data_IF_472552010881
#
_entry.id   IF_472552010881
#
_cell.length_a   1.000
_cell.length_b   1.000
_cell.length_c   1.000
_cell.angle_alpha   90.00
_cell.angle_beta   90.00
_cell.angle_gamma   90.00
#
_symmetry.space_group_name_H-M   'P 1'
#
loop_
_entity.id
_entity.type
_entity.pdbx_description
1 polymer ?
#
# COMPACT_ATOMS: atom_id res chain seq x y z
N UNK A 1 -63.67 -29.83 -34.76
CA UNK A 1 -64.36 -31.57 -35.04
C UNK A 1 -63.36 -32.58 -36.27
N UNK A 2 -63.14 -33.77 -35.51
CA UNK A 2 -62.40 -35.02 -36.31
C UNK A 2 -60.98 -34.69 -36.60
N UNK A 3 -60.36 -35.17 -35.88
CA UNK A 3 -59.91 -36.72 -36.02
C UNK A 3 -59.56 -37.30 -37.91
N UNK A 4 -58.88 -38.13 -38.07
CA UNK A 4 -57.83 -39.24 -37.99
C UNK A 4 -57.03 -39.29 -38.68
N UNK A 5 -55.59 -39.76 -38.70
CA UNK A 5 -54.88 -40.72 -39.64
C UNK A 5 -54.05 -41.63 -38.96
N UNK A 6 -54.48 -42.84 -39.68
CA UNK A 6 -54.50 -44.01 -39.17
C UNK A 6 -52.82 -45.06 -39.20
N UNK A 7 -52.88 -45.90 -38.29
CA UNK A 7 -51.63 -46.97 -38.08
C UNK A 7 -51.47 -47.51 -39.39
N UNK A 8 -50.17 -48.04 -39.77
CA UNK A 8 -50.07 -49.70 -40.24
C UNK A 8 -48.39 -49.83 -40.05
N UNK A 9 -48.43 -51.01 -39.07
CA UNK A 9 -47.53 -52.01 -38.92
C UNK A 9 -47.68 -53.30 -39.82
N UNK A 10 -46.87 -54.20 -40.09
CA UNK A 10 -46.46 -54.97 -39.47
C UNK A 10 -45.12 -55.83 -39.74
N UNK A 11 -44.40 -56.67 -39.20
CA UNK A 11 -43.47 -57.51 -39.80
C UNK A 11 -42.20 -57.89 -38.20
N UNK A 12 -42.45 -59.19 -37.61
CA UNK A 12 -41.41 -59.43 -36.99
C UNK A 12 -40.44 -60.88 -37.60
N UNK A 13 -39.07 -60.55 -37.53
CA UNK A 13 -37.79 -61.67 -38.44
C UNK A 13 -37.15 -62.17 -36.83
N UNK A 14 -36.74 -62.94 -36.38
CA UNK A 14 -36.75 -63.37 -35.39
C UNK A 14 -34.96 -63.82 -36.21
N UNK A 15 -33.37 -63.68 -35.67
CA UNK A 15 -32.18 -64.42 -36.66
C UNK A 15 -31.11 -64.24 -35.43
N UNK A 16 -30.77 -65.47 -34.58
CA UNK A 16 -29.88 -66.59 -33.45
C UNK A 16 -28.48 -65.86 -34.22
N UNK A 17 -27.98 -65.18 -33.14
CA UNK A 17 -26.18 -65.33 -32.65
C UNK A 17 -25.50 -64.70 -33.57
N UNK A 18 -24.38 -64.09 -32.37
CA UNK A 18 -23.05 -64.55 -32.18
C UNK A 18 -22.57 -63.50 -30.93
N UNK A 19 -22.33 -64.21 -29.87
CA UNK A 19 -21.29 -63.96 -28.74
C UNK A 19 -19.85 -63.40 -28.92
N UNK A 20 -19.75 -62.22 -28.91
CA UNK A 20 -18.29 -61.90 -29.18
C UNK A 20 -18.39 -61.03 -28.03
N UNK A 21 -16.42 -60.73 -27.36
CA UNK A 21 -16.09 -60.70 -26.08
C UNK A 21 -16.25 -59.81 -25.87
N UNK A 22 -16.31 -59.12 -24.64
CA UNK A 22 -16.23 -57.82 -23.89
C UNK A 22 -14.70 -57.11 -24.08
N UNK A 23 -14.91 -55.87 -24.73
CA UNK A 23 -13.83 -55.15 -24.89
C UNK A 23 -13.98 -53.96 -24.21
N UNK A 24 -12.94 -53.92 -23.75
CA UNK A 24 -12.44 -52.44 -22.26
C UNK A 24 -13.59 -51.02 -22.63
N UNK A 25 -14.27 -51.18 -21.27
CA UNK A 25 -14.93 -49.74 -21.37
C UNK A 25 -13.83 -48.24 -21.58
N UNK A 26 -13.90 -48.09 -22.36
CA UNK A 26 -13.27 -46.33 -22.81
C UNK A 26 -13.92 -45.64 -22.19
N UNK A 27 -12.92 -45.34 -20.97
CA UNK A 27 -13.71 -43.56 -19.72
C UNK A 27 -14.01 -43.19 -20.85
N UNK A 28 -15.14 -42.06 -20.21
CA UNK A 28 -15.48 -40.47 -21.20
C UNK A 28 -14.47 -40.03 -21.54
N UNK A 29 -13.89 -39.45 -23.22
CA UNK A 29 -13.05 -38.72 -22.65
C UNK A 29 -13.71 -37.31 -22.09
N UNK A 30 -12.42 -37.13 -21.00
CA UNK A 30 -12.45 -35.38 -20.32
C UNK A 30 -12.47 -34.69 -21.78
N UNK A 31 -13.57 -33.49 -22.64
CA UNK A 31 -13.44 -32.78 -23.59
C UNK A 31 -12.28 -31.98 -22.59
N UNK A 32 -11.06 -31.72 -22.77
CA UNK A 32 -10.28 -30.73 -22.64
C UNK A 32 -10.99 -29.52 -23.40
N UNK A 33 -11.83 -28.76 -23.41
CA UNK A 33 -12.18 -27.77 -23.58
C UNK A 33 -11.15 -26.52 -23.91
N UNK A 34 -10.64 -25.90 -25.17
CA UNK A 34 -9.88 -24.89 -24.89
C UNK A 34 -9.94 -23.82 -23.91
N UNK A 35 -9.41 -23.44 -23.25
CA UNK A 35 -9.12 -22.00 -22.35
C UNK A 35 -9.64 -21.22 -23.00
N UNK A 36 -11.02 -20.89 -22.02
CA UNK A 36 -11.30 -19.72 -22.54
C UNK A 36 -10.47 -18.54 -22.86
N UNK A 37 -10.98 -17.26 -23.45
CA UNK A 37 -10.00 -16.47 -23.30
C UNK A 37 -9.46 -15.23 -21.95
N UNK A 38 -10.82 -15.44 -21.16
CA UNK A 38 -10.60 -15.24 -19.71
C UNK A 38 -9.48 -16.03 -18.78
N UNK A 39 -9.45 -17.59 -19.13
CA UNK A 39 -8.29 -17.97 -18.59
C UNK A 39 -6.79 -18.24 -19.20
N UNK A 40 -7.04 -17.74 -20.44
CA UNK A 40 -6.18 -17.57 -21.15
C UNK A 40 -5.52 -15.94 -20.52
N UNK A 41 -5.98 -15.21 -20.51
CA UNK A 41 -5.88 -13.75 -19.96
C UNK A 41 -4.92 -13.66 -18.38
N UNK A 42 -5.89 -14.59 -17.69
CA UNK A 42 -5.31 -15.09 -16.33
C UNK A 42 -3.83 -15.72 -16.17
N UNK A 43 -4.24 -16.92 -17.02
CA UNK A 43 -2.76 -17.86 -16.99
C UNK A 43 -1.53 -17.22 -17.54
N UNK A 44 -1.57 -15.59 -18.22
CA UNK A 44 -0.65 -14.98 -18.84
C UNK A 44 -0.07 -13.80 -18.24
N UNK A 45 -1.31 -13.30 -16.64
CA UNK A 45 -0.92 -12.77 -16.21
C UNK A 45 -0.47 -13.32 -14.57
N UNK A 46 -0.91 -14.49 -14.07
CA UNK A 46 -0.40 -15.30 -13.42
C UNK A 46 1.74 -15.83 -14.02
N UNK A 47 1.49 -16.27 -14.84
CA UNK A 47 2.81 -16.62 -15.65
C UNK A 47 3.76 -15.04 -15.79
N UNK A 48 2.82 -13.74 -15.90
CA UNK A 48 3.49 -12.51 -16.13
C UNK A 48 4.00 -11.93 -14.63
N UNK A 49 2.84 -12.19 -14.07
CA UNK A 49 3.75 -11.55 -12.20
C UNK A 49 4.49 -12.84 -11.86
N UNK A 50 4.55 -14.00 -11.88
CA UNK A 50 5.49 -15.13 -11.43
C UNK A 50 6.61 -14.98 -12.45
N UNK A 51 6.95 -14.20 -14.13
CA UNK A 51 7.58 -13.69 -14.72
C UNK A 51 8.21 -12.74 -13.99
N UNK A 52 7.93 -11.53 -14.12
CA UNK A 52 7.96 -10.08 -12.92
C UNK A 52 8.91 -10.70 -11.46
N UNK A 53 8.30 -11.79 -10.73
CA UNK A 53 8.87 -12.21 -9.86
C UNK A 53 10.29 -12.53 -10.15
N UNK A 54 10.51 -13.67 -11.10
CA UNK A 54 11.38 -14.54 -11.52
C UNK A 54 12.75 -13.56 -11.77
N UNK A 55 11.95 -12.21 -12.58
CA UNK A 55 12.83 -11.46 -13.41
C UNK A 55 13.61 -10.39 -12.38
N UNK A 56 13.00 -9.65 -10.99
CA UNK A 56 13.32 -9.20 -10.44
C UNK A 56 14.17 -10.13 -9.05
N UNK A 57 14.02 -11.49 -8.99
CA UNK A 57 15.13 -12.57 -8.28
C UNK A 57 16.56 -12.60 -9.05
N UNK A 58 15.77 -12.51 -10.60
CA UNK A 58 17.67 -12.58 -11.05
C UNK A 58 18.09 -11.33 -11.09
N UNK A 59 17.43 -10.22 -11.25
CA UNK A 59 17.82 -8.71 -10.67
C UNK A 59 18.67 -8.69 -9.16
N UNK A 60 18.35 -9.65 -8.50
CA UNK A 60 18.58 -9.73 -7.16
C UNK A 60 19.65 -10.16 -7.03
N UNK A 61 20.33 -11.83 -8.04
CA UNK A 61 21.05 -12.43 -7.64
C UNK A 61 22.23 -11.99 -8.70
N UNK A 62 21.58 -11.46 -9.79
CA UNK A 62 22.84 -10.41 -11.02
C UNK A 62 23.99 -9.68 -10.01
N UNK A 63 23.80 -9.35 -8.63
CA UNK A 63 24.67 -7.93 -7.89
C UNK A 63 25.38 -8.85 -7.20
N UNK A 64 25.05 -9.91 -6.66
CA UNK A 64 25.86 -10.89 -5.91
C UNK A 64 26.77 -11.82 -6.34
N UNK A 65 26.84 -11.71 -7.51
CA UNK A 65 28.32 -12.40 -8.46
C UNK A 65 28.67 -11.52 -8.63
N UNK A 66 28.69 -10.51 -8.15
CA UNK A 66 29.64 -8.89 -9.24
C UNK A 66 30.97 -8.79 -7.69
N UNK A 67 30.62 -9.42 -6.80
CA UNK A 67 31.30 -8.65 -5.35
C UNK A 67 31.85 -9.58 -4.45
N UNK A 68 32.37 -10.81 -5.01
CA UNK A 68 32.88 -11.87 -4.55
C UNK A 68 34.15 -12.16 -4.62
N UNK A 69 35.24 -11.02 -3.84
CA UNK A 69 36.28 -11.34 -3.79
C UNK A 69 36.49 -10.07 -2.71
N UNK A 70 37.23 -10.62 -1.80
CA UNK A 70 37.73 -10.23 -0.45
C UNK A 70 36.75 -9.44 0.02
N UNK A 71 36.05 -10.49 1.54
CA UNK A 71 36.48 -10.34 2.93
C UNK A 71 35.16 -10.16 3.69
N UNK A 72 34.73 -11.00 4.41
CA UNK A 72 34.24 -10.68 6.05
C UNK A 72 32.58 -10.47 5.54
N UNK A 73 31.93 -11.54 6.12
CA UNK A 73 29.96 -11.24 6.00
C UNK A 73 29.88 -10.12 7.28
N UNK A 74 29.03 -9.05 6.90
CA UNK A 74 28.17 -8.23 7.59
C UNK A 74 26.81 -8.22 6.86
N UNK A 75 26.14 -8.73 6.66
CA UNK A 75 24.72 -8.53 6.69
C UNK A 75 24.26 -7.38 6.68
N UNK A 76 24.25 -6.47 6.40
CA UNK A 76 24.06 -4.78 7.04
C UNK A 76 22.04 -4.70 6.68
N UNK A 77 21.61 -5.11 7.70
CA UNK A 77 20.09 -4.76 7.71
C UNK A 77 19.99 -3.41 6.94
N UNK A 78 19.05 -3.43 5.79
CA UNK A 78 18.63 -2.85 4.57
C UNK A 78 17.88 -1.50 5.70
N UNK A 79 16.85 -1.73 6.83
CA UNK A 79 16.14 -0.50 7.79
C UNK A 79 16.86 0.42 8.14
N UNK A 80 18.13 -0.18 8.59
CA UNK A 80 19.06 0.24 9.87
C UNK A 80 19.42 1.56 8.82
N UNK A 81 19.40 1.37 7.61
CA UNK A 81 19.94 2.43 6.90
C UNK A 81 19.05 3.37 6.44
N UNK A 82 17.77 3.17 5.89
CA UNK A 82 16.59 3.66 6.04
C UNK A 82 16.46 4.76 6.79
N UNK A 83 15.97 4.44 8.14
CA UNK A 83 15.58 4.98 9.26
C UNK A 83 16.36 5.82 10.00
N UNK A 84 17.93 5.25 9.87
CA UNK A 84 18.86 6.68 10.00
C UNK A 84 19.37 7.45 8.54
N UNK A 85 18.91 6.81 7.45
CA UNK A 85 19.12 8.16 7.21
C UNK A 85 17.90 8.87 6.80
N UNK A 86 16.65 8.70 6.79
CA UNK A 86 15.48 9.41 7.56
C UNK A 86 16.01 9.79 8.54
N UNK A 87 16.58 9.40 9.95
CA UNK A 87 16.72 9.91 10.98
C UNK A 87 17.77 11.12 11.19
N UNK A 88 18.98 10.65 9.77
CA UNK A 88 20.08 11.99 10.12
C UNK A 88 19.53 13.28 9.07
N UNK A 89 18.87 12.77 8.50
CA UNK A 89 18.18 13.99 7.33
C UNK A 89 17.11 14.64 8.23
N UNK A 90 15.86 14.24 8.81
CA UNK A 90 15.60 14.59 10.17
C UNK A 90 16.33 15.69 11.10
N UNK A 91 17.30 14.77 11.31
CA UNK A 91 17.74 15.45 12.50
C UNK A 91 19.04 16.59 12.09
N UNK A 92 19.42 16.72 10.82
CA UNK A 92 20.24 17.74 10.34
C UNK A 92 18.81 18.84 9.63
N UNK A 93 18.12 18.33 9.24
CA UNK A 93 16.66 19.35 9.39
C UNK A 93 16.13 19.75 10.23
N UNK A 94 16.14 18.86 11.81
CA UNK A 94 15.71 19.48 12.34
C UNK A 94 16.68 20.65 13.59
N UNK A 95 18.29 20.31 12.97
CA UNK A 95 18.96 21.16 13.40
C UNK A 95 19.01 22.75 12.55
N UNK A 96 18.95 22.59 11.63
CA UNK A 96 18.77 23.38 10.23
C UNK A 96 17.35 24.46 10.84
N UNK A 97 16.17 23.87 11.42
CA UNK A 97 15.08 24.21 11.31
C UNK A 97 15.26 24.57 12.91
N UNK A 98 15.64 24.17 13.66
CA UNK A 98 16.39 24.40 14.90
C UNK A 98 16.85 25.48 15.26
N UNK A 99 18.23 26.47 14.37
CA UNK A 99 18.85 27.29 14.23
C UNK A 99 17.59 28.27 13.51
N UNK A 100 16.82 28.06 12.42
CA UNK A 100 15.80 29.03 11.94
C UNK A 100 14.57 29.04 12.56
N UNK A 101 13.95 28.52 13.69
CA UNK A 101 13.06 28.56 14.59
C UNK A 101 13.95 29.55 15.85
N UNK A 102 14.72 29.11 16.21
CA UNK A 102 15.35 29.97 17.01
C UNK A 102 15.66 31.18 16.80
N UNK A 103 15.97 31.69 15.20
CA UNK A 103 15.90 32.96 14.86
C UNK A 103 14.51 33.25 14.48
N UNK A 104 13.65 32.66 14.22
CA UNK A 104 12.30 33.24 14.03
C UNK A 104 11.50 33.39 15.35
N UNK A 105 11.65 32.48 16.39
CA UNK A 105 10.94 32.47 17.62
C UNK A 105 12.18 33.82 18.56
N UNK A 106 13.53 34.40 18.37
CA UNK A 106 13.69 35.67 18.68
C UNK A 106 13.14 36.76 17.41
N UNK A 107 12.57 36.43 16.66
CA UNK A 107 12.06 37.33 15.77
C UNK A 107 10.29 37.45 15.93
N UNK A 108 9.72 36.24 16.18
CA UNK A 108 8.16 36.14 16.70
C UNK A 108 7.62 36.32 17.81
N UNK A 109 8.67 36.88 19.29
CA UNK A 109 8.46 37.83 20.32
C UNK A 109 8.47 39.27 19.62
N UNK A 110 8.76 39.79 18.49
CA UNK A 110 8.78 41.01 18.00
C UNK A 110 7.57 41.15 16.99
N UNK A 111 6.90 40.00 15.95
CA UNK A 111 6.15 39.60 15.14
C UNK A 111 4.38 39.56 15.42
N UNK A 112 4.48 38.91 16.88
CA UNK A 112 3.18 38.61 17.13
C UNK A 112 2.31 40.23 17.20
N UNK A 113 2.96 41.22 17.87
CA UNK A 113 2.76 42.52 17.80
C UNK A 113 2.49 43.61 16.48
N UNK A 114 3.76 43.00 15.70
CA UNK A 114 3.46 44.10 14.10
C UNK A 114 3.01 43.57 12.85
N UNK A 115 2.01 42.53 12.74
CA UNK A 115 1.06 41.59 12.07
C UNK A 115 0.35 42.38 11.44
N UNK A 116 -0.26 43.72 12.27
CA UNK A 116 -1.46 44.12 11.34
C UNK A 116 -0.79 45.13 10.19
N UNK A 117 0.60 45.41 10.38
CA UNK A 117 1.20 46.78 9.50
C UNK A 117 2.26 46.41 8.53
N UNK A 118 2.91 45.15 8.87
CA UNK A 118 4.15 44.53 7.44
C UNK A 118 3.39 44.42 6.26
N UNK A 119 2.18 44.12 6.05
CA UNK A 119 1.81 43.36 4.72
C UNK A 119 1.41 44.25 3.78
N UNK A 120 1.68 45.76 3.74
CA UNK A 120 1.50 46.62 3.00
C UNK A 120 2.75 46.76 2.39
N UNK A 121 4.33 47.35 3.63
CA UNK A 121 5.71 47.37 2.51
C UNK A 121 6.30 46.33 2.02
N UNK A 122 6.23 44.99 2.35
CA UNK A 122 6.90 44.36 1.39
C UNK A 122 6.42 43.94 -0.11
N UNK A 123 5.32 44.48 -0.21
CA UNK A 123 4.63 44.49 -1.41
C UNK A 123 5.32 44.92 -2.62
N UNK A 124 5.94 46.34 -2.16
CA UNK A 124 6.21 47.34 -2.73
C UNK A 124 7.70 47.69 -3.49
N UNK A 125 8.68 46.41 -2.49
CA UNK A 125 10.29 46.71 -3.14
C UNK A 125 10.97 46.10 -4.19
N UNK A 126 10.11 44.76 -4.42
CA UNK A 126 11.41 44.51 -5.26
C UNK A 126 10.07 43.58 -6.70
N UNK A 127 10.95 44.01 -7.90
CA UNK A 127 10.43 43.96 -9.24
C UNK A 127 11.29 42.18 -9.46
N UNK A 128 10.44 41.71 -10.14
CA UNK A 128 10.76 40.60 -11.13
C UNK A 128 11.27 39.65 -10.79
N UNK A 129 12.89 39.46 -10.15
CA UNK A 129 13.02 38.02 -9.64
C UNK A 129 12.21 37.63 -8.18
N UNK A 130 11.69 38.08 -7.40
CA UNK A 130 11.08 38.03 -5.92
C UNK A 130 9.68 37.14 -6.33
N UNK A 131 9.10 37.35 -7.36
CA UNK A 131 7.89 36.88 -7.56
C UNK A 131 7.86 34.86 -7.38
N UNK A 132 8.77 34.12 -7.97
CA UNK A 132 9.59 32.76 -7.69
C UNK A 132 9.39 32.33 -6.37
N UNK A 133 10.39 33.36 -5.31
CA UNK A 133 10.68 33.43 -4.33
C UNK A 133 9.37 33.40 -3.14
N UNK A 134 8.42 34.66 -3.80
CA UNK A 134 7.39 35.06 -2.77
C UNK A 134 6.37 33.86 -2.84
N UNK A 135 6.30 33.11 -4.30
CA UNK A 135 5.27 32.15 -4.23
C UNK A 135 6.07 31.27 -3.66
N UNK A 136 7.19 30.85 -3.89
CA UNK A 136 7.52 29.49 -3.03
C UNK A 136 7.14 29.75 -1.34
N UNK A 137 7.55 30.77 -0.97
CA UNK A 137 7.43 31.12 0.52
C UNK A 137 6.02 31.08 1.45
N UNK A 138 4.95 31.86 -0.02
CA UNK A 138 3.07 31.75 0.44
C UNK A 138 2.80 30.52 0.17
N UNK A 139 3.65 29.45 -1.29
CA UNK A 139 2.88 28.30 -0.71
C UNK A 139 3.75 27.77 0.45
N UNK A 140 4.62 27.69 0.93
CA UNK A 140 5.44 26.94 2.54
C UNK A 140 4.36 27.59 3.69
N UNK A 141 3.55 28.54 3.92
CA UNK A 141 2.99 29.38 5.05
C UNK A 141 1.51 28.57 4.48
N UNK A 142 1.10 28.66 3.48
CA UNK A 142 0.21 27.56 3.21
C UNK A 142 -0.13 26.74 3.64
N UNK A 143 1.19 25.67 3.47
CA UNK A 143 1.99 24.60 3.78
C UNK A 143 1.61 24.35 5.38
N UNK A 144 2.46 25.29 6.23
CA UNK A 144 2.19 25.46 7.34
C UNK A 144 1.08 25.68 8.40
N UNK A 145 0.15 26.26 7.41
CA UNK A 145 -1.76 26.39 7.80
C UNK A 145 -2.21 25.17 7.82
N UNK A 146 -2.78 24.69 6.16
CA UNK A 146 -2.90 23.41 6.36
C UNK A 146 -2.46 22.51 7.34
N UNK A 147 -1.07 22.26 7.57
CA UNK A 147 -0.32 21.78 9.07
C UNK A 147 -1.04 21.71 9.93
N UNK A 148 -1.65 23.14 10.51
CA UNK A 148 -1.78 23.03 11.56
C UNK A 148 -3.19 22.63 11.68
N UNK A 149 -3.88 22.88 10.61
CA UNK A 149 -5.48 22.62 10.66
C UNK A 149 -5.73 21.36 10.89
N UNK A 150 -5.23 20.33 10.13
CA UNK A 150 -4.77 18.85 9.86
C UNK A 150 -4.49 18.10 11.22
N UNK A 151 -3.54 19.02 12.00
CA UNK A 151 -2.97 18.38 13.32
C UNK A 151 -4.54 18.40 14.27
N UNK A 152 -4.96 19.57 14.37
CA UNK A 152 -6.53 20.36 14.98
C UNK A 152 -7.39 19.10 14.39
N UNK A 153 -7.74 18.95 13.03
CA UNK A 153 -8.85 18.12 12.62
C UNK A 153 -9.18 16.77 13.08
N UNK A 154 -7.47 16.47 12.83
CA UNK A 154 -7.40 14.78 13.42
C UNK A 154 -7.02 14.28 14.40
N UNK A 155 -6.88 15.41 15.13
CA UNK A 155 -6.31 14.98 16.45
C UNK A 155 -7.73 14.29 17.50
N UNK A 156 -9.13 14.13 17.28
CA UNK A 156 -9.95 13.54 17.93
C UNK A 156 -9.58 12.35 17.44
N UNK A 157 -9.38 11.60 16.23
CA UNK A 157 -9.50 10.36 15.75
C UNK A 157 -8.26 9.66 16.07
N UNK A 158 -6.65 10.41 15.95
CA UNK A 158 -5.97 10.11 16.90
C UNK A 158 -5.43 10.02 18.42
N UNK A 159 -6.05 10.38 18.71
CA UNK A 159 -6.34 10.20 20.32
C UNK A 159 -7.18 9.00 20.55
N UNK A 160 -8.40 9.15 19.92
CA UNK A 160 -8.87 7.60 19.70
C UNK A 160 -7.94 6.11 19.33
N UNK A 161 -7.43 6.43 18.41
CA UNK A 161 -6.61 5.14 17.91
C UNK A 161 -5.85 4.71 19.07
N UNK A 162 -5.06 5.77 18.95
CA UNK A 162 -3.62 5.48 20.53
C UNK A 162 -4.44 5.05 21.71
N UNK A 163 -5.68 5.76 22.50
CA UNK A 163 -6.47 5.35 23.69
C UNK A 163 -6.68 3.47 23.27
N UNK A 164 -7.25 3.29 22.20
CA UNK A 164 -7.33 1.86 21.77
C UNK A 164 -6.57 0.76 22.09
N UNK A 165 -5.21 1.37 21.12
CA UNK A 165 -4.09 0.84 21.35
C UNK A 165 -3.52 0.59 23.13
N UNK A 166 -3.96 1.91 23.28
CA UNK A 166 -3.22 1.53 24.89
C UNK A 166 -4.18 0.41 25.31
N UNK A 167 -5.59 0.23 25.29
CA UNK A 167 -6.43 -0.75 26.20
C UNK A 167 -7.06 -2.08 25.31
N UNK A 168 -6.02 -1.98 24.03
CA UNK A 168 -5.47 -3.52 23.89
C UNK A 168 -3.92 -4.60 24.23
N UNK A 169 -3.38 -3.02 24.89
CA UNK A 169 -2.38 -3.20 25.27
C UNK A 169 -2.31 -3.72 26.33
N UNK A 170 -2.86 -3.34 27.35
CA UNK A 170 -3.27 -3.33 28.56
C UNK A 170 -4.35 -5.22 29.14
N UNK A 171 -4.77 -5.57 27.97
CA UNK A 171 -6.06 -6.71 28.11
C UNK A 171 -5.06 -7.50 27.73
N UNK A 172 -4.30 -7.36 26.76
CA UNK A 172 -2.90 -8.24 26.20
C UNK A 172 -2.28 -8.97 27.57
N UNK A 173 -1.59 -7.60 28.40
CA UNK A 173 -1.20 -7.83 29.53
C UNK A 173 -1.88 -8.94 30.71
N UNK A 174 -3.38 -8.67 30.48
CA UNK A 174 -4.04 -9.08 31.59
C UNK A 174 -4.36 -10.95 30.89
N UNK A 175 -3.90 -10.98 30.21
CA UNK A 175 -4.45 -12.34 29.17
C UNK A 175 -2.91 -13.35 29.25
N UNK A 176 -1.71 -12.37 29.46
CA UNK A 176 -0.44 -12.91 29.95
C UNK A 176 -0.32 -14.46 30.98
N UNK A 177 -0.73 -14.07 32.28
CA UNK A 177 -0.60 -15.65 33.12
C UNK A 177 -1.45 -16.20 32.74
N UNK A 178 -3.10 -16.53 32.45
CA UNK A 178 -3.56 -17.48 32.00
C UNK A 178 -3.03 -18.07 30.77
N UNK A 179 -2.96 -17.63 29.62
CA UNK A 179 -2.35 -18.28 28.40
C UNK A 179 -1.23 -18.98 28.63
N UNK A 180 -0.60 -18.55 29.36
CA UNK A 180 1.29 -18.98 29.76
C UNK A 180 0.40 -20.17 30.45
N UNK A 181 -0.22 -20.99 31.44
CA UNK A 181 -0.59 -21.85 32.44
C UNK A 181 -1.65 -22.94 31.46
N UNK A 182 -2.39 -21.90 30.26
CA UNK A 182 -2.70 -22.88 29.28
C UNK A 182 -1.36 -23.69 28.51
N UNK A 183 -0.55 -23.18 27.96
CA UNK A 183 0.54 -23.45 26.77
C UNK A 183 0.89 -24.39 27.70
N UNK A 184 1.63 -23.90 29.08
CA UNK A 184 2.08 -25.58 29.88
C UNK A 184 1.76 -26.24 29.55
N UNK A 185 0.38 -26.28 30.08
CA UNK A 185 -0.87 -27.64 30.56
C UNK A 185 -1.06 -28.49 29.35
N UNK A 186 -0.95 -27.57 28.17
CA UNK A 186 -1.64 -28.15 26.54
C UNK A 186 -0.68 -28.71 26.08
N UNK A 187 0.74 -28.52 25.70
CA UNK A 187 1.71 -28.55 25.54
C UNK A 187 3.14 -28.56 26.52
N UNK A 188 3.11 -28.54 27.74
CA UNK A 188 4.53 -28.80 28.20
C UNK A 188 5.36 -27.67 28.23
N UNK A 189 6.74 -27.45 28.08
CA UNK A 189 7.92 -26.54 27.88
C UNK A 189 7.46 -26.47 26.19
N UNK A 190 7.34 -27.23 25.37
CA UNK A 190 7.46 -27.10 23.95
C UNK A 190 6.09 -25.84 23.54
N UNK A 191 5.15 -26.15 24.31
CA UNK A 191 4.07 -25.44 24.03
C UNK A 191 3.97 -24.36 24.93
N UNK A 192 5.00 -23.85 25.50
CA UNK A 192 5.00 -22.97 26.61
C UNK A 192 6.15 -21.76 25.51
N UNK A 193 7.24 -22.68 24.81
CA UNK A 193 8.27 -21.81 24.60
C UNK A 193 7.47 -20.87 23.51
N UNK A 194 7.11 -21.63 22.65
CA UNK A 194 6.06 -21.68 21.19
C UNK A 194 5.12 -20.63 21.89
N UNK A 195 4.28 -20.52 22.99
CA UNK A 195 3.50 -19.39 23.41
C UNK A 195 4.45 -18.26 23.21
N UNK A 196 5.45 -17.90 23.97
CA UNK A 196 6.17 -16.84 24.26
C UNK A 196 7.20 -16.41 23.52
N UNK A 197 7.10 -17.15 22.61
CA UNK A 197 7.64 -16.59 21.07
C UNK A 197 6.18 -15.72 20.29
N UNK A 198 5.70 -16.31 20.12
CA UNK A 198 4.27 -15.87 19.77
C UNK A 198 4.01 -14.18 20.33
N UNK A 199 4.21 -14.35 21.98
CA UNK A 199 3.82 -12.95 22.58
C UNK A 199 4.92 -12.22 22.19
N UNK A 200 6.27 -12.42 21.93
CA UNK A 200 7.28 -11.35 22.00
C UNK A 200 7.21 -11.00 21.00
N UNK A 201 6.59 -11.80 20.24
CA UNK A 201 6.34 -11.06 18.02
C UNK A 201 5.57 -10.37 18.29
N UNK A 202 4.09 -10.70 19.08
CA UNK A 202 3.10 -10.04 19.08
C UNK A 202 3.16 -8.30 20.03
N UNK A 203 3.73 -8.93 21.20
CA UNK A 203 4.37 -7.52 21.98
C UNK A 203 4.92 -6.62 21.04
N UNK A 204 6.42 -6.95 20.37
CA UNK A 204 6.83 -6.31 19.43
C UNK A 204 6.10 -5.50 18.14
N UNK A 205 5.20 -5.92 17.52
CA UNK A 205 4.42 -5.32 16.69
C UNK A 205 3.48 -4.24 17.18
N UNK A 206 2.93 -5.01 18.41
CA UNK A 206 1.77 -3.60 19.02
C UNK A 206 2.53 -2.65 20.01
N UNK A 207 3.89 -2.63 20.40
CA UNK A 207 4.76 -1.76 21.03
C UNK A 207 5.40 -0.82 19.16
N UNK A 208 5.79 -1.70 18.24
CA UNK A 208 5.63 -0.60 17.37
C UNK A 208 4.21 -0.37 16.30
N UNK A 209 3.19 -0.20 16.89
CA UNK A 209 2.12 -0.01 17.10
C UNK A 209 2.08 1.56 17.92
N UNK A 210 2.28 1.14 19.20
CA UNK A 210 2.15 2.12 20.13
C UNK A 210 2.75 3.58 19.19
N UNK A 211 4.33 2.89 19.12
CA UNK A 211 5.08 4.24 18.72
C UNK A 211 4.99 5.40 17.40
N UNK A 212 3.88 4.45 16.54
CA UNK A 212 3.42 5.25 15.50
C UNK A 212 2.46 6.46 15.82
N UNK A 213 1.47 5.35 16.64
CA UNK A 213 0.62 6.41 17.28
C UNK A 213 0.41 7.32 18.15
N UNK A 214 2.06 7.10 18.97
CA UNK A 214 2.47 7.98 19.81
C UNK A 214 2.74 9.51 18.55
N UNK A 215 3.40 8.87 17.71
CA UNK A 215 4.23 9.52 16.45
C UNK A 215 2.83 10.60 15.88
N UNK A 216 1.88 9.79 15.19
CA UNK A 216 0.67 10.83 14.44
C UNK A 216 -0.12 11.39 15.71
N UNK A 217 0.16 11.11 16.99
CA UNK A 217 -0.63 11.90 18.15
C UNK A 217 0.28 13.18 17.84
N UNK A 218 1.41 13.64 18.36
CA UNK A 218 2.29 14.83 18.45
C UNK A 218 2.20 15.56 17.25
N UNK A 219 1.75 15.08 16.03
CA UNK A 219 2.04 15.75 14.70
C UNK A 219 2.91 15.19 13.74
N UNK A 220 3.60 13.85 14.28
CA UNK A 220 5.04 13.62 13.47
C UNK A 220 4.72 13.26 11.88
N UNK A 221 3.68 13.25 11.12
CA UNK A 221 3.88 12.92 10.31
C UNK A 221 3.72 14.21 9.36
N UNK A 222 2.71 15.78 9.61
CA UNK A 222 2.54 16.72 9.51
C UNK A 222 4.30 17.23 9.33
N UNK A 223 5.03 17.39 10.52
CA UNK A 223 5.88 17.84 10.41
C UNK A 223 6.67 17.42 9.77
N UNK A 224 6.97 15.79 9.16
CA UNK A 224 7.82 15.19 8.21
C UNK A 224 7.51 15.79 6.91
N UNK A 225 6.32 16.00 6.59
CA UNK A 225 5.81 15.83 5.16
C UNK A 225 6.31 17.80 4.94
N UNK A 226 6.04 18.36 6.34
CA UNK A 226 6.87 20.02 6.52
C UNK A 226 8.30 20.08 5.71
N UNK A 227 8.48 18.89 6.29
CA UNK A 227 10.45 19.05 6.37
C UNK A 227 10.36 18.48 4.74
N UNK A 228 9.94 17.55 4.32
CA UNK A 228 10.31 16.96 2.92
C UNK A 228 9.75 18.49 2.15
N UNK A 229 8.70 18.84 2.13
CA UNK A 229 8.35 19.80 1.44
C UNK A 229 9.42 20.79 1.22
N UNK A 230 9.99 21.36 2.17
CA UNK A 230 10.65 22.44 2.35
C UNK A 230 12.01 22.00 1.36
N UNK A 231 12.37 21.02 1.09
CA UNK A 231 13.78 20.83 0.31
C UNK A 231 13.57 19.49 -0.78
N UNK A 232 12.45 19.94 -1.18
CA UNK A 232 11.62 19.11 -2.36
C UNK A 232 10.58 20.09 -3.32
N UNK A 233 10.31 19.66 -4.75
CA UNK A 233 9.36 20.36 -5.39
C UNK A 233 8.27 19.75 -5.63
N UNK A 234 7.73 19.11 -4.51
CA UNK A 234 6.57 18.27 -4.44
C UNK A 234 5.08 19.65 -5.00
N UNK A 235 4.71 18.70 -5.95
CA UNK A 235 3.31 19.35 -6.91
C UNK A 235 2.01 18.54 -6.43
N UNK A 236 0.75 19.24 -6.65
CA UNK A 236 -0.29 18.78 -6.46
C UNK A 236 -0.32 17.84 -7.75
N UNK A 237 -1.35 16.66 -7.23
CA UNK A 237 -2.19 15.83 -8.55
C UNK A 237 -2.52 16.97 -9.61
N UNK A 238 -2.55 16.39 -10.51
CA UNK A 238 -3.35 16.96 -11.76
C UNK A 238 -4.37 16.26 -12.06
N UNK A 239 -5.13 17.03 -12.38
CA UNK A 239 -6.89 16.73 -12.67
C UNK A 239 -7.19 15.37 -13.50
N UNK A 240 -6.00 14.92 -14.31
CA UNK A 240 -6.27 13.63 -14.77
C UNK A 240 -5.94 12.45 -13.97
N UNK A 241 -4.76 12.69 -13.31
CA UNK A 241 -4.26 12.09 -12.13
C UNK A 241 -5.16 11.41 -10.91
N UNK A 242 -5.88 13.06 -10.50
CA UNK A 242 -7.01 12.93 -9.86
C UNK A 242 -8.45 11.64 -10.33
N UNK A 243 -8.74 12.44 -11.38
CA UNK A 243 -9.79 11.21 -12.00
C UNK A 243 -10.13 10.12 -12.28
N UNK A 244 -8.20 9.36 -12.45
CA UNK A 244 -7.77 7.74 -12.97
C UNK A 244 -8.33 7.65 -11.47
N UNK A 245 -7.66 8.29 -10.07
CA UNK A 245 -7.33 7.39 -9.34
C UNK A 245 -8.99 7.66 -8.40
N UNK A 246 -9.77 8.63 -8.75
CA UNK A 246 -10.97 8.71 -8.10
C UNK A 246 -11.69 7.56 -8.69
N UNK A 247 -11.76 7.08 -10.11
CA UNK A 247 -12.80 5.57 -10.97
C UNK A 247 -12.17 4.90 -9.65
N UNK A 248 -11.48 4.09 -9.09
CA UNK A 248 -10.81 3.21 -8.30
C UNK A 248 -10.97 3.68 -6.76
N UNK A 249 -10.30 4.72 -6.34
CA UNK A 249 -10.28 4.54 -4.69
C UNK A 249 -11.81 5.22 -4.09
N UNK A 250 -12.46 5.83 -5.43
CA UNK A 250 -14.05 6.49 -4.70
C UNK A 250 -13.41 8.09 -4.70
N UNK A 251 -14.61 8.87 -4.96
CA UNK A 251 -14.14 10.92 -4.86
C UNK A 251 -14.11 11.10 -3.59
N UNK A 252 -14.39 10.37 -2.48
CA UNK A 252 -13.97 10.64 -1.52
C UNK A 252 -13.12 9.89 -0.44
N UNK A 253 -12.52 9.16 -0.83
CA UNK A 253 -11.22 8.47 0.29
C UNK A 253 -10.20 9.37 0.24
N UNK A 254 -9.83 10.08 -0.33
CA UNK A 254 -9.17 10.85 0.10
C UNK A 254 -9.04 12.29 -0.36
N UNK A 255 -8.08 13.26 0.86
CA UNK A 255 -8.30 14.60 0.68
C UNK A 255 -7.31 14.84 -0.44
N UNK A 256 -7.40 14.90 -1.62
CA UNK A 256 -7.37 15.39 -2.35
C UNK A 256 -6.34 15.99 -3.22
N UNK A 257 -6.85 17.13 -2.25
CA UNK A 257 -6.05 18.49 -2.53
C UNK A 257 -4.73 18.85 -1.84
N UNK A 258 -4.95 18.02 -0.53
CA UNK A 258 -3.43 17.87 0.41
C UNK A 258 -2.24 16.63 -0.60
N UNK A 259 -2.78 16.07 -1.26
CA UNK A 259 -1.57 14.72 -2.04
C UNK A 259 -0.28 15.87 -2.48
N UNK A 260 0.64 15.59 -2.97
CA UNK A 260 1.63 15.69 -3.63
C UNK A 260 2.29 15.12 -4.10
N UNK A 261 2.83 14.70 -5.57
CA UNK A 261 3.92 13.90 -5.87
C UNK A 261 5.45 14.93 -6.19
N UNK A 262 6.03 14.06 -5.27
CA UNK A 262 7.09 15.07 -5.45
C UNK A 262 8.42 13.83 -6.36
N UNK A 263 8.51 14.76 -7.84
CA UNK A 263 9.54 14.03 -8.91
C UNK A 263 11.33 14.60 -8.45
N UNK A 264 11.74 13.57 -8.00
CA UNK A 264 13.11 13.81 -7.79
C UNK A 264 13.35 14.93 -6.56
N UNK A 265 14.88 14.97 -6.65
CA UNK A 265 15.87 15.57 -5.54
C UNK A 265 16.44 15.41 -4.47
N UNK A 266 16.75 15.87 -3.39
CA UNK A 266 17.70 15.07 -2.05
C UNK A 266 17.05 13.96 -1.96
N UNK A 267 15.61 13.25 -2.25
CA UNK A 267 15.08 11.84 -1.94
C UNK A 267 16.35 10.86 -3.01
N UNK A 268 16.94 11.40 -3.36
CA UNK A 268 17.66 10.70 -4.59
C UNK A 268 18.30 9.29 -4.06
N UNK A 269 18.77 10.04 -3.08
CA UNK A 269 19.56 9.20 -2.13
C UNK A 269 18.73 7.99 -1.76
N UNK A 270 17.80 8.72 -1.26
CA UNK A 270 16.48 7.51 -0.75
C UNK A 270 16.45 6.17 -1.65
N UNK A 271 15.81 7.35 -2.87
CA UNK A 271 15.39 6.29 -4.21
C UNK A 271 16.68 5.01 -4.22
N UNK A 272 17.75 5.75 -4.30
CA UNK A 272 18.89 4.69 -4.75
C UNK A 272 19.20 3.52 -3.48
N UNK A 273 18.39 3.36 -2.17
CA UNK A 273 18.60 2.96 -1.48
C UNK A 273 17.53 2.08 -1.25
N UNK A 274 16.54 2.53 -2.12
CA UNK A 274 15.21 1.84 -2.65
C UNK A 274 15.19 1.22 -3.43
N UNK A 275 16.35 0.60 -4.28
CA UNK A 275 16.16 0.31 -5.11
C UNK A 275 15.33 1.34 -6.95
N UNK A 276 15.12 2.32 -6.12
CA UNK A 276 14.58 2.97 -7.33
C UNK A 276 13.19 3.00 -7.57
N UNK A 277 12.62 2.61 -6.90
CA UNK A 277 10.91 2.39 -6.50
C UNK A 277 10.41 3.68 -5.87
N UNK A 278 9.37 3.91 -6.58
CA UNK A 278 8.61 4.56 -6.13
C UNK A 278 7.53 5.04 -4.63
N UNK A 279 7.70 5.31 -3.54
CA UNK A 279 7.07 4.96 -2.64
C UNK A 279 6.24 6.43 -2.17
N UNK A 280 5.44 5.89 -1.01
CA UNK A 280 4.41 7.13 -0.06
C UNK A 280 4.73 7.35 1.13
N UNK A 281 5.09 8.21 1.80
CA UNK A 281 5.27 8.68 2.99
C UNK A 281 4.16 9.89 3.10
N UNK A 282 3.06 9.54 3.97
CA UNK A 282 1.91 9.83 4.68
C UNK A 282 0.90 10.22 3.25
N UNK A 283 1.71 12.00 3.01
CA UNK A 283 0.34 12.39 1.78
C UNK A 283 1.22 12.95 0.40
N UNK A 284 2.36 12.35 1.05
CA UNK A 284 3.34 12.75 -0.42
C UNK A 284 3.94 11.49 -0.67
N UNK A 285 3.89 11.34 -2.24
CA UNK A 285 4.25 10.41 -3.33
C UNK A 285 5.92 10.80 -3.64
N UNK A 286 6.56 9.94 -2.84
CA UNK A 286 7.66 10.19 -3.43
C UNK A 286 8.22 9.25 -4.58
N UNK A 287 8.30 10.01 -6.02
CA UNK A 287 8.19 8.96 -7.59
C UNK A 287 9.77 9.16 -7.90
N UNK A 288 10.00 7.88 -8.58
CA UNK A 288 11.42 8.15 -9.38
C UNK A 288 11.11 8.60 -10.90
N UNK A 289 12.53 9.23 -11.07
CA UNK A 289 12.05 10.18 -12.55
C UNK A 289 11.20 8.77 -13.66
N UNK A 290 10.04 9.67 -14.27
CA UNK A 290 9.05 9.21 -15.52
C UNK A 290 8.09 8.25 -15.02
N UNK A 291 7.99 7.67 -13.30
CA UNK A 291 6.99 7.21 -12.92
C UNK A 291 5.62 7.48 -12.98
N UNK A 292 5.47 8.80 -12.72
CA UNK A 292 4.41 9.73 -13.13
C UNK A 292 3.78 10.07 -14.03
N UNK A 293 4.37 9.66 -15.23
CA UNK A 293 3.43 9.30 -16.35
C UNK A 293 2.99 7.95 -16.76
N UNK A 294 3.37 6.86 -15.61
CA UNK A 294 2.36 5.91 -15.50
C UNK A 294 1.16 6.00 -14.44
N UNK A 295 0.57 6.37 -15.01
CA UNK A 295 -1.11 7.10 -13.71
C UNK A 295 -1.37 5.82 -13.10
N UNK A 296 -0.64 4.11 -13.61
CA UNK A 296 -1.30 3.17 -12.82
C UNK A 296 -0.14 3.45 -11.44
N UNK A 297 1.09 3.35 -11.37
CA UNK A 297 2.14 3.73 -10.39
C UNK A 297 1.26 4.56 -9.38
N UNK A 298 0.83 5.58 -10.13
CA UNK A 298 0.02 7.04 -9.28
C UNK A 298 -1.32 6.45 -8.62
N UNK A 299 -1.78 5.77 -8.88
CA UNK A 299 -2.54 4.99 -8.25
C UNK A 299 -2.41 4.06 -6.98
N UNK A 300 -1.80 3.11 -7.38
CA UNK A 300 -1.10 2.42 -6.54
C UNK A 300 -0.61 3.43 -4.88
N UNK A 301 0.35 4.17 -5.85
CA UNK A 301 0.72 5.11 -4.47
C UNK A 301 -0.15 5.96 -4.17
N UNK A 302 -1.41 6.31 -4.56
CA UNK A 302 -2.66 6.56 -4.04
C UNK A 302 -3.29 5.93 -2.46
N UNK A 303 -3.18 4.50 -2.89
CA UNK A 303 -4.00 3.75 -2.24
C UNK A 303 -3.18 3.59 -1.13
N UNK A 304 -1.46 3.86 -0.67
CA UNK A 304 -0.87 3.88 -0.18
C UNK A 304 -1.30 5.21 0.98
N UNK A 305 -1.84 6.16 0.08
CA UNK A 305 -1.65 7.62 0.59
C UNK A 305 -3.70 6.89 1.70
N UNK A 306 -4.56 6.01 1.03
CA UNK A 306 -5.53 6.15 1.64
C UNK A 306 -5.42 5.50 3.14
N UNK A 307 -4.79 4.45 2.52
CA UNK A 307 -4.41 3.35 3.77
C UNK A 307 -4.09 4.38 5.04
N UNK A 308 -2.69 5.34 4.90
CA UNK A 308 -2.49 6.67 5.53
C UNK A 308 -3.44 7.48 6.17
N UNK A 309 -4.28 7.78 5.48
CA UNK A 309 -5.62 8.66 6.17
C UNK A 309 -6.76 7.98 6.87
N UNK A 310 -6.52 6.73 6.94
CA UNK A 310 -7.43 5.57 7.52
C UNK A 310 -6.76 4.79 8.68
N UNK A 311 -5.57 4.28 8.48
CA UNK A 311 -4.99 3.64 9.52
C UNK A 311 -3.53 4.26 10.08
N UNK A 312 -3.33 5.79 9.85
CA UNK A 312 -2.13 6.42 10.64
C UNK A 312 -0.77 6.05 10.07
N UNK A 313 0.23 6.72 10.46
CA UNK A 313 1.85 6.03 10.31
C UNK A 313 1.94 4.64 10.55
N UNK A 314 0.92 4.00 11.31
CA UNK A 314 1.13 2.65 11.20
C UNK A 314 0.98 1.38 9.84
N UNK A 315 0.54 1.94 8.91
CA UNK A 315 0.84 1.63 7.80
C UNK A 315 2.49 1.16 7.06
N UNK A 316 2.79 2.48 7.53
CA UNK A 316 4.43 1.90 6.83
C UNK A 316 5.10 1.05 7.46
N UNK A 317 4.46 0.75 8.43
CA UNK A 317 5.59 -0.26 9.17
C UNK A 317 4.62 -1.91 9.09
N UNK A 318 3.40 -1.95 8.63
CA UNK A 318 2.71 -3.20 7.93
C UNK A 318 3.38 -3.63 6.48
N UNK A 319 2.88 -2.29 5.35
CA UNK A 319 3.98 -2.47 3.91
C UNK A 319 5.07 -2.93 4.09
N UNK A 320 5.80 -2.42 4.64
CA UNK A 320 7.58 -2.52 4.63
C UNK A 320 7.24 -4.01 5.41
N UNK A 321 7.03 -4.23 6.28
CA UNK A 321 6.68 -5.58 7.24
C UNK A 321 6.49 -6.98 5.67
N UNK A 322 5.63 -6.54 5.31
CA UNK A 322 4.83 -7.22 3.96
C UNK A 322 5.87 -7.41 2.98
N UNK A 323 6.62 -6.31 2.82
CA UNK A 323 7.63 -6.56 1.56
C UNK A 323 9.31 -7.04 1.96
N UNK A 324 9.33 -6.93 3.45
CA UNK A 324 10.69 -7.74 3.95
C UNK A 324 9.86 -9.10 4.28
N UNK A 325 8.77 -9.75 4.52
CA UNK A 325 8.66 -10.52 4.94
C UNK A 325 8.49 -11.41 3.46
N UNK A 326 8.03 -11.09 2.64
CA UNK A 326 7.15 -11.52 0.87
C UNK A 326 8.08 -11.16 -0.26
N UNK A 327 9.03 -10.39 -0.23
CA UNK A 327 9.72 -9.94 -1.23
C UNK A 327 8.74 -9.88 -1.98
N UNK A 328 8.91 -9.93 -3.39
CA UNK A 328 8.34 -10.16 -4.91
C UNK A 328 6.74 -10.67 -4.90
N UNK A 329 6.57 -11.41 -3.73
CA UNK A 329 5.36 -12.29 -3.57
C UNK A 329 4.42 -11.29 -2.47
N UNK A 330 5.16 -9.82 -2.02
CA UNK A 330 4.15 -9.17 -1.25
C UNK A 330 2.99 -8.80 -2.82
N UNK A 331 3.33 -8.79 -3.73
CA UNK A 331 2.58 -7.98 -4.84
C UNK A 331 1.29 -9.42 -5.68
N UNK A 332 1.84 -10.41 -4.92
CA UNK A 332 0.73 -11.55 -6.05
C UNK A 332 0.08 -12.09 -4.85
N UNK A 333 -1.56 -11.18 -5.20
CA UNK A 333 -2.70 -11.85 -5.13
C UNK A 333 -3.48 -12.70 -6.06
N UNK A 334 -2.72 -13.54 -6.89
CA UNK A 334 -3.34 -14.79 -7.69
C UNK A 334 -4.30 -14.11 -9.01
N UNK A 335 -3.74 -12.80 -8.98
CA UNK A 335 -4.83 -11.97 -10.22
C UNK A 335 -6.47 -12.15 -10.27
N UNK A 336 -7.06 -12.36 -10.92
CA UNK A 336 -8.78 -12.41 -11.42
C UNK A 336 -9.01 -13.48 -10.79
N UNK A 337 -8.63 -14.56 -11.42
CA UNK A 337 -8.97 -16.09 -10.44
C UNK A 337 -8.29 -16.21 -9.29
N UNK A 338 -7.25 -15.58 -8.78
CA UNK A 338 -6.90 -15.78 -7.60
C UNK A 338 -8.31 -14.76 -6.41
N UNK A 339 -8.60 -13.94 -6.87
CA UNK A 339 -9.84 -12.99 -6.35
C UNK A 339 -11.38 -13.69 -6.50
N UNK A 340 -11.26 -14.52 -7.77
CA UNK A 340 -12.69 -14.95 -7.34
C UNK A 340 -12.90 -16.14 -6.15
N UNK A 341 -11.45 -17.33 -6.30
CA UNK A 341 -11.38 -17.89 -5.38
C UNK A 341 -11.22 -17.35 -3.96
N UNK A 342 -10.76 -16.14 -3.65
CA UNK A 342 -10.94 -15.68 -2.42
C UNK A 342 -11.79 -15.08 -2.34
N UNK A 343 -13.01 -14.73 -2.92
CA UNK A 343 -14.04 -14.31 -2.66
C UNK A 343 -15.11 -15.49 -2.26
N UNK A 344 -15.17 -16.66 -3.11
CA UNK A 344 -15.71 -17.80 -2.46
C UNK A 344 -15.41 -18.12 -1.02
N UNK A 345 -14.54 -17.84 -0.59
CA UNK A 345 -13.82 -18.30 0.71
C UNK A 345 -14.05 -17.29 2.04
N UNK A 346 -14.81 -16.11 1.35
CA UNK A 346 -14.82 -14.97 2.14
C UNK A 346 -14.32 -14.31 2.59
N UNK A 347 -13.24 -14.26 1.51
CA UNK A 347 -12.36 -13.15 1.82
C UNK A 347 -12.39 -11.91 1.28
N UNK A 348 -12.40 -10.12 2.34
CA UNK A 348 -12.59 -9.41 2.09
C UNK A 348 -11.04 -8.52 1.56
N UNK A 349 -11.52 -7.53 0.91
CA UNK A 349 -9.81 -6.41 0.74
C UNK A 349 -9.07 -5.85 2.24
N UNK A 350 -9.87 -5.68 3.23
CA UNK A 350 -9.14 -5.82 4.24
C UNK A 350 -8.24 -6.62 4.70
N UNK A 351 -8.57 -8.51 4.00
CA UNK A 351 -7.93 -9.23 4.60
C UNK A 351 -6.30 -9.21 3.78
N UNK A 352 -6.25 -8.82 2.74
CA UNK A 352 -5.19 -8.28 1.59
C UNK A 352 -4.07 -7.87 2.28
N UNK A 353 -2.46 -7.76 2.41
CA UNK A 353 -1.58 -7.19 2.95
C UNK A 353 -1.65 -5.91 2.05
N UNK A 354 -0.78 -4.72 2.37
CA UNK A 354 -0.66 -3.51 2.60
C UNK A 354 -0.77 -3.31 0.74
N UNK A 355 0.35 -4.05 0.70
CA UNK A 355 0.90 -3.70 -0.89
C UNK A 355 -0.26 -4.36 -1.97
N UNK A 356 -0.08 -5.51 -1.68
CA UNK A 356 -1.71 -6.49 -2.33
C UNK A 356 -2.55 -5.83 -2.40
N UNK A 357 -3.28 -4.82 -1.32
CA UNK A 357 -4.49 -3.39 -1.85
C UNK A 357 -4.21 -2.82 -2.98
N UNK A 358 -3.04 -2.14 -2.36
CA UNK A 358 -2.90 -1.21 -3.85
C UNK A 358 -2.16 -1.94 -5.19
N UNK A 359 -1.60 -3.21 -5.05
CA UNK A 359 -1.74 -3.65 -6.31
C UNK A 359 -3.07 -4.16 -7.06
N UNK A 360 -3.96 -4.70 -5.98
CA UNK A 360 -5.19 -4.81 -6.98
C UNK A 360 -5.90 -3.24 -7.26
N UNK A 361 -5.59 -2.35 -6.26
CA UNK A 361 -6.34 -1.10 -7.28
C UNK A 361 -5.54 -1.10 -8.35
N UNK A 362 -4.35 -0.95 -8.10
CA UNK A 362 -3.50 -0.55 -9.30
C UNK A 362 -3.72 -1.42 -10.80
N UNK A 363 -4.35 -2.90 -10.90
CA UNK A 363 -4.40 -3.94 -11.98
C UNK A 363 -5.68 -3.50 -12.37
N UNK A 364 -7.04 -2.93 -11.23
CA UNK A 364 -8.34 -2.81 -11.75
C UNK A 364 -8.25 -1.71 -12.70
N UNK A 365 -8.09 -0.80 -12.48
CA UNK A 365 -7.69 0.52 -13.26
C UNK A 365 -6.92 -0.09 -14.53
N UNK A 366 -5.89 -0.68 -14.52
CA UNK A 366 -4.93 -1.45 -15.92
C UNK A 366 -6.17 -1.51 -16.85
N UNK A 367 -6.89 -3.06 -16.18
CA UNK A 367 -8.06 -3.18 -16.68
C UNK A 367 -9.58 -2.33 -17.25
N UNK A 368 -10.01 -1.78 -16.54
CA UNK A 368 -10.86 -0.80 -16.66
C UNK A 368 -10.19 0.47 -17.59
N UNK A 369 -9.14 0.73 -17.96
CA UNK A 369 -8.74 1.67 -18.98
C UNK A 369 -8.60 0.90 -20.38
N UNK A 370 -7.81 -0.35 -20.25
CA UNK A 370 -8.12 -0.89 -21.39
C UNK A 370 -9.46 -1.95 -22.00
N UNK A 371 -10.42 -1.33 -21.25
CA UNK A 371 -11.80 -2.12 -21.74
C UNK A 371 -11.78 -3.32 -21.22
N UNK A 372 -11.31 -4.09 -20.41
CA UNK A 372 -11.08 -5.18 -20.28
C UNK A 372 -11.95 -5.44 -18.78
N UNK A 373 -13.27 -6.54 -19.16
CA UNK A 373 -13.96 -6.66 -18.05
C UNK A 373 -13.16 -6.96 -16.74
N UNK A 374 -14.10 -6.60 -15.65
CA UNK A 374 -13.30 -6.28 -14.41
C UNK A 374 -14.27 -7.29 -12.69
N UNK A 375 -15.31 -7.90 -13.70
CA UNK A 375 -16.16 -8.30 -12.25
C UNK A 375 -15.58 -9.18 -11.27
N UNK A 376 -14.54 -9.91 -11.32
CA UNK A 376 -13.53 -10.28 -10.43
C UNK A 376 -13.30 -9.22 -8.87
N UNK A 377 -12.55 -8.03 -9.26
CA UNK A 377 -12.33 -6.94 -8.93
C UNK A 377 -13.43 -6.08 -8.63
N UNK A 378 -14.29 -6.12 -8.95
CA UNK A 378 -15.24 -5.43 -8.34
C UNK A 378 -16.38 -5.02 -6.89
N UNK A 379 -15.90 -6.43 -6.53
CA UNK A 379 -16.55 -6.36 -4.84
C UNK A 379 -15.29 -5.64 -3.76
N UNK A 380 -14.00 -6.26 -4.34
CA UNK A 380 -12.79 -5.74 -3.58
C UNK A 380 -12.79 -3.94 -3.99
N UNK A 381 -12.91 -3.40 -5.04
CA UNK A 381 -13.15 -2.19 -5.15
C UNK A 381 -14.04 -1.02 -4.41
N UNK A 382 -15.49 -2.03 -4.51
CA UNK A 382 -16.58 -1.38 -3.68
C UNK A 382 -16.26 -1.06 -2.28
N UNK A 383 -15.13 -2.44 -1.77
CA UNK A 383 -15.10 -2.58 -0.23
C UNK A 383 -14.08 -1.41 -0.48
N UNK A 384 -13.05 -1.17 -1.20
CA UNK A 384 -11.76 -0.25 -0.91
C UNK A 384 -13.00 1.46 -1.13
N UNK A 385 -13.75 1.74 -1.88
CA UNK A 385 -14.55 2.95 -1.67
C UNK A 385 -15.08 3.43 -0.58
N UNK A 386 -15.74 1.81 0.15
CA UNK A 386 -16.46 2.44 1.63
C UNK A 386 -15.66 2.74 2.64
N UNK A 387 -14.06 2.57 2.85
CA UNK A 387 -13.00 2.28 3.38
C UNK A 387 -12.48 1.30 4.35
N UNK A 388 -13.13 -0.05 3.86
CA UNK A 388 -13.15 -1.15 4.27
C UNK A 388 -11.00 -1.26 4.01
N UNK A 389 -10.44 -1.19 4.88
CA UNK A 389 -9.16 -0.93 4.53
C UNK A 389 -8.39 -2.00 6.23
#
# INVERSE_FOLDING_TARGET
MRDVEQLSRPGTATARRAIRPAGPTRSPAESHLAPTQRELLSLQRTAGNAAVCQLLEDRGIGREQALSHEGGGRVVPVQRGFFDSIGKAFSGAAKAIGHAVSGVAKGVGKLATSIGRGIGKFATTVGTALAGAANWVFARLGDAGEWLLNLFRDLPQRYFRFAKTVVEGMWGAMTLIPEAIGSLISGGIAGFARWASQKAKSGAAWLGTMLSRLFDLVGGPEIAEFVLHMISNATPLSAGEKTAAQGVLGAKALRWDEVRIDEGGLLGLVFKLNGGRSFTTFHTINMSPGDRSNVSIVVHELTHVDQYEHAGSVYIGQALGDQIAQGSHAYNYGGPTGLAADRKAGKHFADYGRERQAQIAQDYYVDTTAGTPTPDYDPYILELQKGDL
#
